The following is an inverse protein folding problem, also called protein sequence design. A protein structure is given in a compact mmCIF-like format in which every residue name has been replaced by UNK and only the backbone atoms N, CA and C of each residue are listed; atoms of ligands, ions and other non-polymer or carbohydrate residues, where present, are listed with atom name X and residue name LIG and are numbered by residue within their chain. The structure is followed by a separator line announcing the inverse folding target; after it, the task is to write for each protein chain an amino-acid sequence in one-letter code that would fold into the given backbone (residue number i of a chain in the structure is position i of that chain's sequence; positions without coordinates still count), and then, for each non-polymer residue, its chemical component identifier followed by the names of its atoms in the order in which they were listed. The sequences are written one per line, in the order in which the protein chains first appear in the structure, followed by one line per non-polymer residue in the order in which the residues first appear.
data_IF_312533222890
#
_entry.id   IF_312533222890
#
_cell.length_a   1.000
_cell.length_b   1.000
_cell.length_c   1.000
_cell.angle_alpha   90.00
_cell.angle_beta   90.00
_cell.angle_gamma   90.00
#
_symmetry.space_group_name_H-M   'P 1'
#
loop_
_entity.id
_entity.type
_entity.pdbx_description
1 polymer ?
#
# COMPACT_ATOMS: atom_id res chain seq x y z
N UNK A 1 -81.60 -91.06 -16.82
CA UNK A 1 -80.23 -90.72 -16.32
C UNK A 1 -79.01 -90.62 -16.78
N UNK A 2 -79.18 -89.32 -17.81
CA UNK A 2 -78.22 -88.35 -18.16
C UNK A 2 -77.80 -86.95 -18.01
N UNK A 3 -78.41 -86.17 -17.55
CA UNK A 3 -77.74 -85.03 -17.43
C UNK A 3 -77.02 -84.19 -16.31
N UNK A 4 -76.36 -85.02 -15.70
CA UNK A 4 -75.30 -84.59 -14.66
C UNK A 4 -73.49 -83.96 -14.93
N UNK A 5 -72.93 -84.44 -16.32
CA UNK A 5 -71.62 -84.66 -16.32
C UNK A 5 -71.66 -83.51 -17.31
N UNK A 6 -72.67 -82.39 -18.05
CA UNK A 6 -72.02 -81.46 -18.89
C UNK A 6 -71.55 -80.61 -18.19
N UNK A 7 -72.45 -79.96 -17.10
CA UNK A 7 -71.79 -78.52 -16.42
C UNK A 7 -70.89 -78.85 -15.34
N UNK A 8 -70.60 -79.93 -14.73
CA UNK A 8 -69.26 -79.97 -13.98
C UNK A 8 -67.74 -79.87 -14.76
N UNK A 9 -67.89 -80.49 -16.32
CA UNK A 9 -66.84 -80.41 -16.83
C UNK A 9 -67.20 -78.69 -17.87
N UNK A 10 -67.36 -78.22 -18.02
CA UNK A 10 -67.77 -76.59 -18.34
C UNK A 10 -67.39 -75.74 -16.90
N UNK A 11 -67.95 -75.74 -15.38
CA UNK A 11 -67.24 -75.20 -14.48
C UNK A 11 -65.38 -75.96 -14.65
N UNK A 12 -65.16 -76.84 -14.55
CA UNK A 12 -63.71 -77.21 -14.78
C UNK A 12 -62.89 -76.37 -15.86
N UNK A 13 -63.43 -76.51 -16.90
CA UNK A 13 -63.19 -75.70 -17.98
C UNK A 13 -63.41 -74.21 -17.81
N UNK A 14 -64.01 -73.97 -17.32
CA UNK A 14 -64.15 -72.43 -17.02
C UNK A 14 -63.40 -72.17 -15.68
N UNK A 15 -62.66 -73.10 -14.86
CA UNK A 15 -62.04 -72.58 -13.43
C UNK A 15 -60.28 -72.68 -14.01
N UNK A 16 -60.50 -73.55 -14.92
CA UNK A 16 -58.91 -73.96 -15.26
C UNK A 16 -58.36 -72.81 -16.67
N UNK A 17 -59.68 -72.00 -16.78
CA UNK A 17 -59.11 -71.06 -18.11
C UNK A 17 -59.13 -69.90 -17.41
N UNK A 18 -59.76 -69.66 -16.07
CA UNK A 18 -59.59 -68.53 -15.01
C UNK A 18 -58.27 -68.84 -14.19
N UNK A 19 -57.52 -70.03 -14.18
CA UNK A 19 -56.37 -69.74 -13.33
C UNK A 19 -55.20 -69.22 -14.71
N UNK A 20 -55.70 -69.85 -16.03
CA UNK A 20 -54.39 -69.66 -17.33
C UNK A 20 -54.69 -67.99 -17.04
N UNK A 21 -55.93 -67.21 -17.64
CA UNK A 21 -55.94 -65.84 -17.57
C UNK A 21 -54.85 -65.74 -16.20
N UNK A 22 -55.57 -65.53 -14.94
CA UNK A 22 -54.72 -65.23 -13.78
C UNK A 22 -53.26 -65.76 -13.50
N UNK A 23 -52.41 -66.42 -14.27
CA UNK A 23 -51.46 -66.97 -14.50
C UNK A 23 -50.45 -65.75 -15.59
N UNK A 24 -51.57 -65.40 -16.82
CA UNK A 24 -51.04 -64.83 -18.34
C UNK A 24 -50.61 -63.09 -17.21
N UNK A 25 -51.96 -63.04 -16.33
CA UNK A 25 -51.79 -61.32 -16.25
C UNK A 25 -50.64 -61.32 -15.18
N UNK A 26 -51.17 -62.15 -14.15
CA UNK A 26 -50.00 -62.04 -13.21
C UNK A 26 -48.28 -62.29 -13.77
N UNK A 27 -47.60 -63.16 -14.88
CA UNK A 27 -46.71 -63.28 -15.61
C UNK A 27 -46.34 -61.79 -16.13
N UNK A 28 -47.28 -61.59 -17.28
CA UNK A 28 -47.43 -60.05 -17.42
C UNK A 28 -46.75 -58.76 -16.62
N UNK A 29 -47.33 -58.90 -15.49
CA UNK A 29 -47.27 -57.97 -14.64
C UNK A 29 -45.61 -58.19 -13.94
N UNK A 30 -44.87 -59.69 -13.61
CA UNK A 30 -44.30 -59.56 -12.95
C UNK A 30 -43.27 -59.34 -14.14
N UNK A 31 -43.68 -59.47 -15.28
CA UNK A 31 -42.40 -59.24 -16.56
C UNK A 31 -42.31 -57.82 -17.05
N UNK A 32 -43.21 -56.88 -16.50
CA UNK A 32 -43.43 -55.49 -16.79
C UNK A 32 -42.54 -55.12 -15.52
N UNK A 33 -42.61 -55.56 -14.37
CA UNK A 33 -42.51 -54.92 -13.46
C UNK A 33 -40.93 -54.98 -13.42
N UNK A 34 -39.94 -56.39 -13.67
CA UNK A 34 -38.77 -56.85 -14.21
C UNK A 34 -38.12 -56.13 -15.32
N UNK A 35 -38.90 -55.14 -16.17
CA UNK A 35 -38.41 -53.80 -17.22
C UNK A 35 -38.56 -52.59 -16.58
N UNK A 36 -39.23 -52.86 -15.46
CA UNK A 36 -39.04 -51.36 -14.80
C UNK A 36 -37.81 -50.83 -14.07
N UNK A 37 -37.56 -52.00 -13.62
CA UNK A 37 -36.15 -51.42 -11.99
C UNK A 37 -34.90 -51.96 -12.58
N UNK A 38 -34.12 -51.62 -12.42
CA UNK A 38 -32.44 -52.21 -12.37
C UNK A 38 -31.94 -52.22 -11.19
N UNK A 39 -31.56 -53.38 -10.14
CA UNK A 39 -31.17 -53.54 -9.46
C UNK A 39 -29.73 -54.31 -9.42
N UNK A 40 -28.99 -53.58 -8.45
CA UNK A 40 -27.55 -54.21 -8.15
C UNK A 40 -27.71 -54.80 -6.63
N UNK A 41 -26.55 -55.60 -6.20
CA UNK A 41 -26.31 -56.16 -5.12
C UNK A 41 -24.92 -55.60 -4.75
N UNK A 42 -23.96 -54.76 -5.55
CA UNK A 42 -23.02 -54.66 -6.09
C UNK A 42 -22.61 -52.98 -5.59
N UNK A 43 -23.51 -52.86 -4.01
CA UNK A 43 -23.26 -51.34 -3.86
C UNK A 43 -22.94 -51.26 -2.95
N UNK A 44 -22.07 -49.82 -2.13
CA UNK A 44 -21.56 -49.64 -1.06
C UNK A 44 -21.90 -48.24 -0.37
N UNK A 45 -21.84 -47.39 0.87
CA UNK A 45 -22.34 -46.69 1.30
C UNK A 45 -20.67 -46.01 1.02
N UNK A 46 -20.32 -44.80 0.98
CA UNK A 46 -19.44 -43.99 0.71
C UNK A 46 -19.34 -42.50 1.23
N UNK A 47 -18.47 -42.17 1.48
CA UNK A 47 -18.49 -40.35 2.86
C UNK A 47 -17.33 -39.77 2.13
N UNK A 48 -17.98 -38.67 2.17
CA UNK A 48 -16.49 -37.75 1.91
C UNK A 48 -15.33 -38.07 3.62
N UNK A 49 -13.74 -37.97 3.28
CA UNK A 49 -13.09 -38.01 4.36
C UNK A 49 -12.28 -37.16 4.38
N UNK A 50 -12.18 -36.31 5.12
CA UNK A 50 -11.38 -34.98 5.46
C UNK A 50 -10.17 -35.57 6.47
N UNK A 51 -9.00 -35.51 5.61
CA UNK A 51 -7.86 -35.41 6.25
C UNK A 51 -6.92 -34.31 6.73
N UNK A 52 -6.87 -34.68 7.95
CA UNK A 52 -6.24 -33.62 8.87
C UNK A 52 -4.37 -33.64 9.04
N UNK A 53 -4.31 -32.81 8.56
CA UNK A 53 -2.18 -32.83 8.43
C UNK A 53 -1.95 -31.97 9.11
N UNK A 54 -0.39 -32.15 9.48
CA UNK A 54 -0.25 -31.05 10.80
C UNK A 54 0.69 -29.82 9.16
N UNK A 55 0.53 -28.31 9.76
CA UNK A 55 0.83 -27.29 8.96
C UNK A 55 2.33 -26.61 9.36
N UNK A 56 2.74 -27.61 10.36
CA UNK A 56 4.15 -27.31 11.23
C UNK A 56 4.47 -28.11 11.69
N UNK A 57 5.58 -28.15 11.48
CA UNK A 57 6.65 -29.43 11.88
C UNK A 57 6.94 -29.35 13.67
N UNK A 58 6.59 -30.45 14.36
CA UNK A 58 6.79 -30.26 15.80
C UNK A 58 6.35 -31.68 16.96
N UNK A 59 6.91 -31.22 17.93
CA UNK A 59 6.07 -32.64 18.78
C UNK A 59 4.65 -32.31 19.29
N UNK A 60 3.99 -33.75 18.93
CA UNK A 60 2.99 -33.76 20.08
C UNK A 60 3.08 -33.92 21.30
N UNK A 61 2.63 -32.83 21.85
CA UNK A 61 2.74 -33.23 23.35
C UNK A 61 1.08 -33.25 23.86
N UNK A 62 0.02 -33.00 22.99
CA UNK A 62 -0.87 -33.51 23.89
C UNK A 62 -1.98 -33.76 22.69
N UNK A 63 -2.73 -35.28 22.94
CA UNK A 63 -3.71 -35.91 22.15
C UNK A 63 -5.22 -36.09 22.93
N UNK A 64 -6.21 -35.08 22.41
CA UNK A 64 -7.52 -34.44 22.77
C UNK A 64 -8.74 -35.49 22.56
N UNK A 65 -8.24 -36.15 21.57
CA UNK A 65 -9.44 -37.24 20.55
C UNK A 65 -8.95 -38.78 20.53
N UNK A 66 -9.79 -39.54 20.83
CA UNK A 66 -9.52 -40.45 20.55
C UNK A 66 -10.26 -41.44 19.22
N UNK A 67 -9.71 -42.30 18.75
CA UNK A 67 -10.71 -43.17 17.75
C UNK A 67 -12.33 -43.88 17.92
N UNK A 68 -13.23 -43.24 16.66
CA UNK A 68 -14.44 -43.26 16.69
C UNK A 68 -14.96 -41.80 18.18
N UNK A 69 -14.25 -41.23 18.17
CA UNK A 69 -14.89 -39.76 18.99
C UNK A 69 -15.64 -39.37 18.20
N UNK A 70 -16.78 -38.60 18.26
CA UNK A 70 -17.51 -37.00 17.69
C UNK A 70 -16.95 -36.05 18.04
N UNK A 71 -16.35 -35.19 16.95
CA UNK A 71 -15.99 -33.93 17.24
C UNK A 71 -16.62 -32.55 16.54
N UNK A 72 -16.79 -31.69 16.51
CA UNK A 72 -17.27 -30.72 16.16
C UNK A 72 -16.27 -29.83 15.64
N UNK A 73 -16.54 -29.10 14.25
CA UNK A 73 -15.52 -28.26 13.67
C UNK A 73 -14.96 -27.19 14.32
N UNK A 74 -13.50 -26.46 14.46
CA UNK A 74 -13.18 -25.92 15.48
C UNK A 74 -12.05 -26.56 16.74
N UNK A 75 -12.98 -27.72 16.87
CA UNK A 75 -12.60 -28.58 18.24
C UNK A 75 -10.59 -28.83 17.84
N UNK A 76 -10.19 -28.57 19.07
CA UNK A 76 -8.78 -28.86 18.93
C UNK A 76 -8.63 -30.62 19.37
N UNK A 77 -7.90 -30.81 18.50
CA UNK A 77 -7.79 -32.59 17.97
C UNK A 77 -6.15 -33.06 18.69
N UNK A 78 -5.19 -32.17 18.94
CA UNK A 78 -4.01 -32.04 19.75
C UNK A 78 -3.43 -31.09 19.31
N UNK A 79 -1.98 -30.99 20.22
CA UNK A 79 -1.36 -29.96 20.48
C UNK A 79 0.02 -30.06 19.90
N UNK A 80 0.68 -29.66 19.10
CA UNK A 80 2.24 -29.48 18.98
C UNK A 80 2.82 -28.74 19.95
N UNK A 81 4.18 -29.05 20.62
CA UNK A 81 4.59 -27.91 21.60
C UNK A 81 5.14 -26.77 21.03
N UNK A 82 4.15 -25.68 21.88
CA UNK A 82 4.34 -24.45 20.92
C UNK A 82 5.57 -23.74 21.72
N UNK A 83 6.51 -24.18 22.40
CA UNK A 83 7.61 -22.85 22.95
C UNK A 83 8.24 -22.70 21.97
N UNK A 84 8.93 -22.96 20.98
CA UNK A 84 9.66 -22.33 20.02
C UNK A 84 8.75 -21.58 18.93
N UNK A 85 7.56 -21.63 18.61
CA UNK A 85 6.55 -20.73 17.87
C UNK A 85 6.57 -19.42 19.28
N UNK A 86 6.07 -20.15 20.39
CA UNK A 86 5.72 -18.95 21.13
C UNK A 86 6.91 -17.80 21.13
N UNK A 87 8.58 -18.19 21.15
CA UNK A 87 9.81 -17.49 21.32
C UNK A 87 9.78 -17.01 20.22
N UNK A 88 9.39 -17.42 18.78
CA UNK A 88 9.43 -16.51 17.44
C UNK A 88 8.07 -15.28 17.90
N UNK A 89 7.78 -15.55 18.51
CA UNK A 89 5.91 -14.67 18.06
C UNK A 89 6.90 -13.51 18.87
N UNK A 90 7.05 -14.06 19.99
CA UNK A 90 7.63 -12.91 20.88
C UNK A 90 8.86 -11.99 20.29
N UNK A 91 9.98 -12.66 19.81
CA UNK A 91 10.63 -11.75 19.03
C UNK A 91 10.22 -11.31 18.37
N UNK A 92 9.28 -11.63 17.41
CA UNK A 92 8.69 -10.61 16.39
C UNK A 92 8.04 -9.64 16.71
N UNK A 93 7.16 -9.97 18.03
CA UNK A 93 6.53 -8.11 18.87
C UNK A 93 7.61 -7.76 18.69
N UNK A 94 9.11 -7.88 19.49
CA UNK A 94 9.42 -6.94 19.75
C UNK A 94 10.09 -6.43 18.92
N UNK A 95 10.65 -6.72 17.82
CA UNK A 95 10.55 -6.14 16.50
C UNK A 95 9.86 -5.43 16.11
N UNK A 96 8.40 -5.49 16.16
CA UNK A 96 7.35 -4.29 15.75
C UNK A 96 7.36 -3.25 17.35
N UNK A 97 8.00 -3.14 18.47
CA UNK A 97 7.89 -2.51 19.44
C UNK A 97 9.45 -1.76 19.12
N UNK A 98 9.99 -2.20 18.18
CA UNK A 98 11.70 -1.37 18.04
C UNK A 98 11.24 -0.31 16.85
N UNK A 99 10.85 -1.15 15.47
CA UNK A 99 10.34 -0.38 14.24
C UNK A 99 8.97 0.81 14.52
N UNK A 100 7.75 0.72 15.47
CA UNK A 100 7.70 1.52 16.29
C UNK A 100 7.95 2.59 16.96
N UNK A 101 9.15 2.61 18.00
CA UNK A 101 9.99 3.95 18.29
C UNK A 101 10.06 4.11 17.13
N UNK A 102 10.98 3.31 16.17
CA UNK A 102 11.44 4.36 15.43
C UNK A 102 11.03 5.26 14.36
N UNK A 103 10.05 4.75 14.36
CA UNK A 103 8.55 5.51 13.51
C UNK A 103 8.56 6.66 14.47
N UNK A 104 8.16 7.11 15.33
CA UNK A 104 8.15 7.70 16.56
C UNK A 104 8.82 9.01 16.56
N UNK A 105 10.28 8.05 16.51
CA UNK A 105 11.55 8.82 16.48
C UNK A 105 11.75 10.00 15.13
N UNK A 106 11.70 9.20 14.19
CA UNK A 106 11.79 9.76 12.58
C UNK A 106 10.37 11.28 12.76
N UNK A 107 9.03 10.85 13.22
CA UNK A 107 8.18 11.44 12.92
C UNK A 107 8.30 13.06 14.05
N UNK A 108 8.80 12.99 15.23
CA UNK A 108 9.48 13.55 16.09
C UNK A 108 10.74 14.69 15.37
N UNK A 109 11.74 14.40 15.19
CA UNK A 109 12.86 15.02 14.05
C UNK A 109 11.98 15.70 12.97
N UNK A 110 10.83 15.51 12.07
CA UNK A 110 10.54 16.20 11.15
C UNK A 110 10.15 17.60 11.57
N UNK A 111 9.23 17.83 12.35
CA UNK A 111 8.87 18.88 12.89
C UNK A 111 9.93 19.99 13.70
N UNK A 112 10.92 19.28 14.14
CA UNK A 112 12.19 19.77 14.63
C UNK A 112 13.05 20.34 13.87
N UNK A 113 13.08 20.14 12.81
CA UNK A 113 14.06 19.98 11.50
C UNK A 113 13.43 21.05 10.36
N UNK A 114 12.45 20.87 10.19
CA UNK A 114 11.03 22.24 9.55
C UNK A 114 11.26 23.07 9.99
N UNK A 115 11.14 23.28 11.71
CA UNK A 115 11.15 24.58 12.81
C UNK A 115 12.55 25.42 12.10
N UNK A 116 13.55 24.96 12.85
CA UNK A 116 14.83 24.89 12.12
C UNK A 116 15.21 25.81 11.10
N UNK A 117 14.93 24.69 10.24
CA UNK A 117 15.46 25.98 8.61
C UNK A 117 14.16 26.66 8.52
N UNK A 118 12.83 26.70 8.86
CA UNK A 118 12.08 27.60 8.57
C UNK A 118 12.95 29.20 9.82
N UNK A 119 13.04 28.88 10.58
CA UNK A 119 13.49 30.13 11.59
C UNK A 119 14.86 30.84 11.04
N UNK A 120 15.88 29.48 10.68
CA UNK A 120 16.91 30.38 10.06
C UNK A 120 16.63 30.95 8.99
N UNK A 121 15.80 30.69 8.12
CA UNK A 121 15.44 31.37 6.59
C UNK A 121 14.90 32.02 6.26
N UNK A 122 14.16 32.85 7.66
CA UNK A 122 12.97 34.34 8.09
C UNK A 122 14.18 34.73 8.84
N UNK A 123 14.85 34.31 9.62
CA UNK A 123 16.55 35.25 9.88
C UNK A 123 17.14 35.91 8.62
N UNK A 124 17.84 35.33 7.65
CA UNK A 124 18.11 35.51 6.88
C UNK A 124 17.99 36.18 5.62
N UNK A 125 16.30 36.07 5.64
CA UNK A 125 15.43 36.91 4.65
C UNK A 125 15.45 38.28 5.40
N UNK A 126 15.27 38.28 6.81
CA UNK A 126 15.07 39.88 7.74
C UNK A 126 16.37 40.56 7.85
N UNK A 127 17.93 39.76 7.74
CA UNK A 127 18.78 40.66 7.17
C UNK A 127 18.83 40.75 6.09
N UNK A 128 18.61 40.17 5.56
CA UNK A 128 18.95 40.65 3.76
C UNK A 128 18.12 41.56 3.47
N UNK A 129 17.09 41.96 3.96
CA UNK A 129 15.96 43.05 3.50
C UNK A 129 16.68 44.37 4.84
N UNK A 130 16.85 43.94 5.64
CA UNK A 130 17.55 44.92 6.56
C UNK A 130 19.17 45.80 5.70
N UNK A 131 19.81 44.55 5.08
CA UNK A 131 20.53 45.22 4.19
C UNK A 131 20.22 46.03 3.12
N UNK A 132 19.34 45.14 2.59
CA UNK A 132 18.84 46.38 1.47
C UNK A 132 17.82 48.06 1.68
N UNK A 133 17.41 47.77 2.96
CA UNK A 133 17.20 49.39 3.26
C UNK A 133 18.30 49.87 3.74
N UNK A 134 19.71 49.23 4.29
CA UNK A 134 20.91 50.20 4.38
C UNK A 134 21.56 50.76 3.04
N UNK A 135 21.11 49.77 2.21
CA UNK A 135 21.73 49.92 0.57
C UNK A 135 21.17 51.46 0.35
N UNK A 136 19.86 51.07 0.60
CA UNK A 136 18.68 52.66 -0.21
C UNK A 136 18.78 53.42 0.29
N UNK A 137 19.04 53.48 1.72
CA UNK A 137 19.46 54.95 2.71
C UNK A 137 21.06 55.43 2.19
N UNK A 138 22.34 54.59 1.68
CA UNK A 138 23.17 54.39 1.67
C UNK A 138 22.84 55.45 0.39
N UNK A 139 22.16 55.11 -0.88
CA UNK A 139 21.82 55.65 -2.46
C UNK A 139 21.50 56.92 -1.61
N UNK A 140 20.38 57.26 -1.13
CA UNK A 140 19.88 58.53 -0.78
C UNK A 140 21.20 59.65 -0.30
N UNK A 141 21.78 59.22 0.50
CA UNK A 141 23.10 59.89 0.86
C UNK A 141 24.01 60.31 -0.04
N UNK A 142 24.30 59.80 -0.89
CA UNK A 142 24.79 59.89 -2.29
C UNK A 142 24.31 60.93 -3.43
N UNK A 143 22.67 60.99 -3.06
CA UNK A 143 21.92 62.05 -3.85
C UNK A 143 22.15 63.30 -3.56
N UNK A 144 22.01 63.24 -2.00
CA UNK A 144 22.14 64.83 -0.94
C UNK A 144 23.50 64.57 -1.64
N UNK A 145 24.53 64.62 -0.81
CA UNK A 145 26.03 65.11 -1.84
C UNK A 145 26.09 65.35 -2.92
N UNK A 146 25.74 65.07 -3.66
CA UNK A 146 25.61 65.40 -5.07
C UNK A 146 24.98 66.84 -5.52
N UNK A 147 23.42 66.62 -4.79
CA UNK A 147 22.77 68.36 -4.77
C UNK A 147 23.75 69.31 -4.07
N UNK A 148 24.56 69.14 -2.73
CA UNK A 148 25.23 69.74 -2.07
C UNK A 148 26.57 69.98 -2.82
N UNK A 149 27.01 69.14 -3.49
CA UNK A 149 28.03 69.56 -4.68
C UNK A 149 27.70 70.50 -5.55
N UNK A 150 26.66 70.27 -6.17
CA UNK A 150 25.86 71.17 -6.93
C UNK A 150 25.80 72.51 -6.96
N UNK A 151 25.53 72.95 -5.72
CA UNK A 151 25.53 73.97 -4.96
C UNK A 151 26.83 74.59 -4.96
N UNK A 152 27.51 73.94 -4.16
CA UNK A 152 28.76 74.58 -4.26
C UNK A 152 29.42 74.76 -5.28
N UNK A 153 29.18 73.74 -6.68
CA UNK A 153 29.95 74.70 -7.45
C UNK A 153 29.40 75.64 -8.40
N UNK A 154 28.12 75.88 -7.61
CA UNK A 154 27.09 77.29 -8.24
C UNK A 154 27.56 78.60 -7.79
N UNK A 155 27.81 78.67 -6.74
CA UNK A 155 28.37 79.14 -5.18
C UNK A 155 29.75 79.56 -5.98
N UNK A 156 30.87 78.57 -6.20
CA UNK A 156 32.19 78.77 -6.52
C UNK A 156 32.40 79.62 -7.96
N UNK A 157 31.26 79.20 -9.12
CA UNK A 157 31.24 79.87 -10.20
C UNK A 157 30.57 81.59 -10.30
N UNK A 158 29.93 81.78 -9.81
CA UNK A 158 29.31 83.14 -9.15
C UNK A 158 30.61 83.62 -8.43
N UNK A 159 31.01 83.14 -7.22
CA UNK A 159 32.75 83.53 -6.82
C UNK A 159 33.44 84.04 -7.98
N UNK A 160 33.75 82.92 -8.45
CA UNK A 160 34.43 82.86 -9.96
C UNK A 160 34.49 84.50 -10.59
N UNK A 161 32.96 84.50 -10.82
CA UNK A 161 32.56 85.43 -11.79
C UNK A 161 32.64 87.17 -11.02
N UNK A 162 32.80 86.99 -9.74
CA UNK A 162 32.69 88.56 -8.58
C UNK A 162 33.96 88.64 -8.95
N UNK A 163 35.21 88.10 -8.63
CA UNK A 163 36.45 88.00 -9.00
C UNK A 163 36.73 88.64 -10.65
N UNK A 164 36.42 87.77 -11.30
CA UNK A 164 36.70 88.40 -12.23
C UNK A 164 36.34 89.72 -13.18
N UNK A 165 35.27 90.50 -12.27
CA UNK A 165 34.42 91.43 -12.02
C UNK A 165 35.24 92.44 -12.13
N UNK A 166 35.87 92.25 -10.22
CA UNK A 166 36.55 92.62 -9.41
C UNK A 166 37.99 93.20 -10.06
N UNK A 167 38.74 91.99 -10.58
CA UNK A 167 39.67 92.21 -11.59
C UNK A 167 40.03 93.54 -12.73
N UNK A 168 38.99 92.79 -13.71
CA UNK A 168 38.59 94.21 -14.92
C UNK A 168 38.41 95.60 -14.17
N UNK A 169 37.71 95.60 -12.97
CA UNK A 169 37.69 97.24 -12.17
C UNK A 169 39.39 97.47 -11.91
N UNK A 170 39.39 96.70 -11.16
CA UNK A 170 41.42 96.94 -10.50
C UNK A 170 42.52 97.35 -12.12
N UNK A 171 42.05 96.83 -13.22
CA UNK A 171 42.77 96.77 -14.33
C UNK A 171 42.20 98.35 -14.77
N UNK A 172 41.31 98.81 -15.20
CA UNK A 172 40.65 100.02 -15.28
C UNK A 172 41.09 101.25 -14.21
N UNK A 173 41.23 100.83 -12.85
CA UNK A 173 41.59 101.91 -11.79
C UNK A 173 43.34 102.14 -12.27
N UNK A 174 43.96 100.91 -12.53
CA UNK A 174 45.10 101.36 -12.69
C UNK A 174 45.41 102.17 -13.76
N UNK A 175 44.75 101.89 -15.06
CA UNK A 175 45.20 102.51 -15.78
C UNK A 175 44.59 104.02 -16.26
N UNK A 176 43.56 104.05 -15.49
CA UNK A 176 43.59 105.54 -15.11
C UNK A 176 44.57 106.13 -13.81
N UNK A 177 44.69 105.32 -13.24
CA UNK A 177 46.03 106.16 -11.73
C UNK A 177 47.59 106.26 -13.13
N UNK A 178 47.41 105.50 -13.80
CA UNK A 178 48.58 105.91 -14.70
C UNK A 178 48.42 106.97 -15.86
N UNK A 179 47.34 106.95 -15.97
CA UNK A 179 46.85 108.25 -17.29
C UNK A 179 47.43 109.33 -16.36
N UNK A 180 46.35 109.40 -15.32
CA UNK A 180 46.88 110.28 -14.76
C UNK A 180 47.75 111.17 -14.54
N UNK A 181 48.76 110.14 -13.62
CA UNK A 181 50.29 110.23 -13.45
C UNK A 181 51.24 110.52 -14.71
N UNK A 182 51.06 110.48 -15.63
CA UNK A 182 51.46 111.10 -16.68
C UNK A 182 50.98 112.30 -17.02
N UNK A 183 49.69 112.87 -16.80
CA UNK A 183 49.21 114.40 -17.46
C UNK A 183 49.58 115.25 -15.91
N UNK A 184 49.70 114.59 -14.88
CA UNK A 184 50.22 115.28 -14.01
C UNK A 184 51.57 115.81 -13.67
N UNK A 185 52.61 114.78 -14.03
CA UNK A 185 53.89 114.94 -14.64
C UNK A 185 54.20 115.77 -15.95
N UNK A 186 53.30 116.20 -16.86
CA UNK A 186 53.22 116.99 -17.72
C UNK A 186 52.53 118.19 -17.44
N UNK A 187 51.96 118.89 -16.08
CA UNK A 187 51.25 119.92 -15.83
C UNK A 187 50.08 120.17 -16.35
N UNK A 188 49.39 118.66 -16.86
CA UNK A 188 48.33 119.37 -17.43
C UNK A 188 46.69 119.11 -16.34
N UNK A 189 47.25 118.38 -15.19
CA UNK A 189 45.90 118.15 -14.11
C UNK A 189 46.47 118.73 -12.39
N UNK A 190 45.73 118.66 -11.96
CA UNK A 190 46.13 119.25 -10.57
C UNK A 190 46.30 117.62 -10.04
N UNK A 191 47.47 117.40 -8.85
CA UNK A 191 47.61 116.98 -8.37
C UNK A 191 47.08 115.52 -7.26
N UNK A 192 45.98 116.74 -7.11
CA UNK A 192 44.95 115.91 -6.23
C UNK A 192 44.16 114.90 -6.96
N UNK A 193 44.25 115.08 -8.31
CA UNK A 193 43.49 114.20 -9.14
C UNK A 193 44.01 113.14 -9.37
N UNK A 194 45.33 112.99 -9.43
CA UNK A 194 46.40 111.61 -9.31
C UNK A 194 45.97 111.04 -7.72
N UNK A 195 45.89 111.73 -6.89
CA UNK A 195 45.90 111.25 -5.39
C UNK A 195 44.34 110.54 -5.13
N UNK A 196 43.56 110.79 -5.70
CA UNK A 196 42.51 110.63 -6.09
C UNK A 196 42.23 109.23 -6.49
N UNK A 197 43.14 109.10 -8.32
CA UNK A 197 43.13 108.11 -8.34
C UNK A 197 43.63 106.78 -7.77
N UNK A 198 44.94 107.10 -7.40
CA UNK A 198 45.58 106.64 -6.46
C UNK A 198 45.12 106.00 -5.55
N UNK A 199 44.06 106.56 -4.71
CA UNK A 199 42.97 105.77 -3.73
C UNK A 199 42.54 105.23 -4.44
N UNK A 200 41.51 105.23 -5.34
CA UNK A 200 40.71 104.89 -6.29
C UNK A 200 41.73 102.94 -6.66
N UNK A 201 42.45 103.29 -6.80
CA UNK A 201 43.13 102.02 -7.64
C UNK A 201 43.64 101.22 -5.98
N UNK A 202 43.74 101.56 -5.11
CA UNK A 202 43.90 101.20 -3.93
C UNK A 202 42.73 100.39 -3.36
N UNK A 203 41.67 100.84 -3.22
CA UNK A 203 40.29 100.27 -2.63
C UNK A 203 40.15 99.28 -4.16
N UNK A 204 40.28 99.41 -5.31
CA UNK A 204 39.72 98.66 -6.73
C UNK A 204 40.86 97.19 -6.47
N UNK A 205 41.80 97.59 -5.91
CA UNK A 205 42.98 95.69 -6.09
C UNK A 205 42.61 95.66 -4.37
N UNK A 206 42.46 96.31 -3.62
CA UNK A 206 41.71 95.49 -2.03
C UNK A 206 40.42 94.29 -2.45
N UNK A 207 39.70 95.20 -3.36
CA UNK A 207 38.12 94.64 -3.82
C UNK A 207 38.85 93.28 -4.12
N UNK A 208 39.50 93.30 -5.29
CA UNK A 208 40.42 92.59 -5.83
C UNK A 208 40.91 91.36 -5.13
N UNK A 209 41.83 91.78 -4.11
CA UNK A 209 42.17 90.82 -3.74
C UNK A 209 41.28 90.44 -2.83
N UNK A 210 40.24 90.50 -2.03
CA UNK A 210 39.23 89.83 -1.38
C UNK A 210 37.95 89.12 -2.07
N UNK A 211 37.82 89.67 -3.15
CA UNK A 211 36.82 89.02 -3.72
C UNK A 211 37.88 87.17 -4.43
N UNK A 212 39.21 87.31 -4.92
CA UNK A 212 40.34 86.32 -5.32
C UNK A 212 40.38 84.95 -3.79
N UNK A 213 40.15 85.67 -2.96
CA UNK A 213 40.30 84.91 -1.39
C UNK A 213 38.70 84.14 -1.51
N UNK A 214 37.95 84.62 -1.57
CA UNK A 214 36.58 84.43 -1.87
C UNK A 214 36.31 83.71 -2.81
N UNK A 215 37.04 83.39 -4.08
CA UNK A 215 36.85 82.24 -5.12
C UNK A 215 37.56 80.98 -4.83
N UNK A 216 38.62 81.06 -4.32
CA UNK A 216 39.60 80.25 -3.50
C UNK A 216 39.34 79.39 -2.30
N UNK A 217 38.58 80.08 -1.79
CA UNK A 217 37.58 79.56 -0.40
C UNK A 217 36.57 78.68 -1.12
N UNK A 218 35.73 79.42 -2.35
CA UNK A 218 34.70 78.46 -3.05
C UNK A 218 35.47 76.93 -3.40
N UNK A 219 36.03 77.66 -4.30
CA UNK A 219 36.87 76.12 -4.55
C UNK A 219 37.45 74.89 -3.98
N UNK A 220 38.20 75.62 -2.48
CA UNK A 220 38.14 74.87 -1.35
C UNK A 220 36.94 73.98 -1.09
N UNK A 221 35.73 74.76 -0.94
CA UNK A 221 34.64 73.92 -0.51
C UNK A 221 33.77 73.06 -1.91
N UNK A 222 34.34 73.36 -2.85
CA UNK A 222 34.08 72.55 -3.91
C UNK A 222 35.02 71.37 -4.15
N UNK A 223 35.63 71.13 -3.75
CA UNK A 223 36.91 69.91 -3.47
C UNK A 223 36.74 69.43 -2.19
N UNK A 224 36.30 69.56 -0.91
CA UNK A 224 35.33 68.99 0.04
C UNK A 224 34.55 68.33 0.02
N UNK A 225 33.25 68.96 -0.98
CA UNK A 225 32.06 68.32 -1.32
C UNK A 225 32.60 67.10 -2.06
N UNK A 226 33.41 67.40 -3.33
CA UNK A 226 33.57 66.15 -3.95
C UNK A 226 34.40 65.21 -3.40
N UNK A 227 35.28 65.32 -1.62
CA UNK A 227 35.88 64.49 -1.32
C UNK A 227 34.57 63.55 -0.72
N UNK A 228 33.80 64.24 0.45
CA UNK A 228 32.43 63.99 0.61
C UNK A 228 31.26 62.90 -0.14
N UNK A 229 31.47 63.14 -1.67
CA UNK A 229 30.68 62.17 -2.81
C UNK A 229 31.26 61.19 -2.95
N UNK A 230 32.75 61.16 -2.97
CA UNK A 230 33.38 59.76 -3.06
C UNK A 230 32.70 59.27 -1.39
N UNK A 231 33.36 59.59 -0.24
CA UNK A 231 33.24 58.75 0.22
C UNK A 231 31.67 58.16 0.36
N UNK A 232 30.66 58.32 0.05
CA UNK A 232 28.94 58.59 0.35
C UNK A 232 29.23 57.25 -0.56
N UNK A 233 29.77 57.54 -2.15
CA UNK A 233 30.10 56.45 -3.15
C UNK A 233 30.31 55.16 -2.44
N UNK A 234 31.63 55.27 -1.63
CA UNK A 234 32.38 54.00 -1.09
C UNK A 234 31.17 53.26 -0.04
N UNK A 235 30.98 54.01 0.33
CA UNK A 235 29.88 53.62 1.20
C UNK A 235 28.73 53.10 0.93
N UNK A 236 28.20 53.36 -0.47
CA UNK A 236 27.34 52.22 -1.30
C UNK A 236 27.65 51.23 -1.91
N UNK A 237 29.25 51.28 -2.35
CA UNK A 237 29.58 49.91 -2.72
C UNK A 237 30.02 49.38 -1.50
N UNK A 238 30.14 49.31 -0.08
CA UNK A 238 30.48 48.66 1.21
C UNK A 238 28.85 47.90 1.52
N UNK A 239 27.65 48.59 1.02
CA UNK A 239 26.70 48.02 1.34
C UNK A 239 25.87 47.36 0.46
N UNK A 240 26.37 47.43 -1.03
CA UNK A 240 26.08 46.75 -2.07
C UNK A 240 26.89 44.92 -1.89
N UNK A 241 27.67 45.04 -0.74
CA UNK A 241 28.72 44.07 -0.77
C UNK A 241 27.77 42.87 0.05
N UNK A 242 27.71 43.66 1.50
CA UNK A 242 26.90 43.24 2.74
C UNK A 242 25.29 42.33 1.96
N UNK A 243 25.14 43.69 0.84
CA UNK A 243 23.44 42.56 0.36
C UNK A 243 23.59 41.30 -0.39
N UNK A 244 24.98 41.39 -1.39
CA UNK A 244 25.44 40.26 -2.13
C UNK A 244 26.07 38.98 -0.92
N UNK A 245 26.17 39.35 0.20
CA UNK A 245 26.72 38.33 1.26
C UNK A 245 25.42 37.73 1.78
N UNK A 246 24.52 38.50 1.81
CA UNK A 246 23.33 37.96 3.05
C UNK A 246 22.72 37.57 1.74
N UNK A 247 22.45 37.82 0.45
CA UNK A 247 21.60 36.62 -0.04
C UNK A 247 22.55 35.54 -0.50
N UNK A 248 24.00 35.72 -0.45
CA UNK A 248 24.55 34.11 -0.04
C UNK A 248 23.82 33.30 0.85
N UNK A 249 24.40 33.71 2.37
CA UNK A 249 23.66 32.99 3.22
C UNK A 249 22.15 32.42 3.24
N UNK A 250 21.10 33.42 2.64
CA UNK A 250 20.04 33.06 2.11
C UNK A 250 19.81 31.66 1.34
N UNK A 251 20.63 31.93 0.07
CA UNK A 251 20.62 30.81 -0.60
C UNK A 251 21.37 29.52 0.59
N UNK A 252 22.17 29.73 1.17
CA UNK A 252 22.51 28.81 1.53
C UNK A 252 21.41 28.04 2.90
N UNK A 253 21.06 28.53 3.51
CA UNK A 253 19.79 28.48 4.42
C UNK A 253 18.02 28.15 3.67
N UNK A 254 18.24 28.33 2.30
CA UNK A 254 17.21 27.99 1.60
C UNK A 254 17.80 26.37 0.65
N UNK A 255 18.97 26.54 0.74
CA UNK A 255 19.46 24.91 0.42
C UNK A 255 19.18 23.76 1.58
N UNK A 256 19.24 24.15 2.40
CA UNK A 256 19.31 23.15 3.95
C UNK A 256 17.68 22.89 3.60
N UNK A 257 17.16 23.79 3.65
CA UNK A 257 15.41 23.28 3.41
C UNK A 257 15.15 21.58 2.32
N UNK A 258 16.24 21.20 1.45
CA UNK A 258 16.20 20.37 0.99
C UNK A 258 16.38 18.99 2.16
N UNK A 259 16.85 19.12 3.40
CA UNK A 259 16.87 18.01 4.53
C UNK A 259 15.28 17.38 5.12
N UNK A 260 14.42 18.73 4.64
CA UNK A 260 12.87 18.61 5.23
C UNK A 260 12.40 16.96 4.71
N UNK A 261 11.98 17.03 3.34
CA UNK A 261 12.12 16.17 2.33
C UNK A 261 13.18 14.77 2.51
N UNK A 262 14.00 14.55 3.06
CA UNK A 262 15.28 13.71 3.43
C UNK A 262 14.39 12.93 4.87
N UNK A 263 13.50 13.95 5.54
CA UNK A 263 13.27 13.53 7.19
C UNK A 263 11.58 12.88 6.73
N UNK A 264 10.89 13.51 5.68
CA UNK A 264 9.55 12.82 5.06
C UNK A 264 10.29 11.44 4.64
N UNK A 265 10.53 11.50 3.79
CA UNK A 265 11.46 9.89 3.34
C UNK A 265 12.06 8.76 4.16
N UNK A 266 12.48 9.41 5.43
CA UNK A 266 12.97 8.46 6.68
C UNK A 266 11.78 7.82 7.41
N UNK A 267 10.75 9.18 7.24
CA UNK A 267 9.72 8.52 7.57
C UNK A 267 8.66 7.51 7.34
N UNK A 268 8.59 7.27 6.20
CA UNK A 268 8.19 6.56 5.27
C UNK A 268 8.86 5.21 4.89
N UNK A 269 10.06 4.91 5.21
CA UNK A 269 11.42 4.20 5.35
C UNK A 269 10.98 3.39 6.79
N UNK A 270 10.58 4.32 7.63
CA UNK A 270 10.71 3.57 9.09
C UNK A 270 8.80 3.07 9.01
N UNK A 271 7.67 3.73 8.68
CA UNK A 271 6.69 3.11 8.45
C UNK A 271 6.55 1.80 7.47
N UNK A 272 7.70 1.46 6.31
CA UNK A 272 7.65 0.37 5.50
C UNK A 272 8.23 -0.79 6.54
N UNK A 273 9.31 -0.53 7.48
CA UNK A 273 9.80 -1.41 8.28
C UNK A 273 8.90 -1.68 9.08
N UNK A 274 8.51 -0.48 9.60
CA UNK A 274 6.41 -1.17 10.59
C UNK A 274 5.49 -1.97 10.09
N UNK A 275 5.66 -2.17 9.13
CA UNK A 275 5.00 -2.85 8.22
C UNK A 275 5.23 -4.07 7.63
N UNK A 276 6.90 -4.31 7.87
CA UNK A 276 7.50 -5.36 7.38
C UNK A 276 7.50 -6.41 8.95
N UNK A 277 7.98 -5.56 9.81
CA UNK A 277 7.73 -6.29 11.15
C UNK A 277 6.55 -6.61 12.00
N UNK A 278 5.22 -6.13 11.16
CA UNK A 278 3.95 -6.61 11.35
C UNK A 278 3.28 -8.02 10.66
N UNK A 279 3.91 -7.47 9.48
CA UNK A 279 3.92 -9.15 8.44
C UNK A 279 4.50 -10.13 8.98
N UNK A 280 5.65 -9.96 10.22
CA UNK A 280 6.56 -11.08 10.20
C UNK A 280 6.04 -11.32 11.83
N UNK A 281 5.08 -10.68 12.62
CA UNK A 281 4.38 -11.41 13.70
C UNK A 281 3.53 -11.96 13.47
N UNK A 282 2.36 -11.57 12.37
CA UNK A 282 1.52 -12.06 12.28
C UNK A 282 1.55 -13.30 11.63
N UNK A 283 2.90 -13.97 10.31
CA UNK A 283 3.13 -14.60 10.44
C UNK A 283 3.61 -15.68 11.54
N UNK A 284 4.62 -15.16 12.33
CA UNK A 284 4.56 -16.09 13.95
C UNK A 284 3.22 -16.53 14.41
N UNK A 285 2.87 -15.88 14.40
CA UNK A 285 1.23 -16.23 15.00
C UNK A 285 0.44 -16.94 14.74
N UNK A 286 0.44 -16.71 13.09
CA UNK A 286 -0.26 -17.73 12.07
C UNK A 286 0.29 -19.37 12.64
N UNK A 287 1.93 -19.51 12.50
CA UNK A 287 2.54 -20.54 12.82
C UNK A 287 1.89 -21.47 14.55
N UNK A 288 2.26 -20.30 15.39
CA UNK A 288 1.52 -20.55 16.82
C UNK A 288 0.38 -21.12 16.52
N UNK A 289 -0.31 -20.35 15.85
CA UNK A 289 -1.93 -20.97 15.73
C UNK A 289 -1.82 -22.66 15.23
N UNK A 290 -1.15 -22.95 14.05
CA UNK A 290 -0.82 -24.12 13.65
C UNK A 290 -0.54 -24.92 14.71
N UNK A 291 0.14 -24.69 15.96
CA UNK A 291 -0.09 -25.96 16.45
C UNK A 291 -0.67 -26.35 17.65
N UNK A 292 -1.99 -25.61 17.24
CA UNK A 292 -3.39 -26.36 17.87
C UNK A 292 -4.16 -27.19 16.44
N UNK A 293 -3.85 -28.31 16.14
CA UNK A 293 -4.81 -28.94 15.00
C UNK A 293 -5.91 -29.07 15.55
N UNK A 294 -7.04 -28.35 14.98
CA UNK A 294 -8.23 -28.47 14.40
C UNK A 294 -9.10 -29.48 13.77
N UNK A 295 -10.57 -29.61 14.72
CA UNK A 295 -11.31 -30.58 13.30
C UNK A 295 -11.57 -29.58 12.09
N UNK A 296 -12.00 -29.94 10.50
CA UNK A 296 -12.23 -28.77 9.80
C UNK A 296 -13.74 -29.33 9.71
N UNK A 297 -14.25 -29.98 9.91
CA UNK A 297 -15.51 -30.53 9.28
C UNK A 297 -15.84 -31.32 11.12
N UNK A 298 -17.51 -31.36 11.01
CA UNK A 298 -18.07 -31.89 11.84
C UNK A 298 -18.32 -33.24 11.86
N UNK A 299 -17.60 -34.24 12.50
CA UNK A 299 -17.51 -36.08 11.90
C UNK A 299 -17.22 -36.57 13.50
N UNK A 300 -16.69 -38.13 12.25
CA UNK A 300 -16.11 -39.06 13.55
C UNK A 300 -14.48 -39.57 13.77
N UNK A 301 -14.06 -39.17 14.62
CA UNK A 301 -12.38 -39.48 14.13
C UNK A 301 -12.62 -40.98 14.00
N UNK A 302 -12.25 -41.12 12.42
CA UNK A 302 -12.00 -42.67 11.91
C UNK A 302 -10.51 -43.25 11.87
N UNK A 303 -9.56 -42.81 11.81
CA UNK A 303 -8.31 -43.29 11.89
C UNK A 303 -7.29 -42.27 12.39
N UNK A 304 -6.42 -42.92 13.80
CA UNK A 304 -5.86 -41.90 14.21
C UNK A 304 -3.96 -42.52 13.40
N UNK A 305 -3.37 -42.15 12.80
CA UNK A 305 -2.04 -41.98 12.46
C UNK A 305 -0.97 -41.61 13.88
N UNK A 306 -1.34 -40.65 14.59
CA UNK A 306 -0.29 -39.74 15.27
C UNK A 306 -0.34 -40.54 16.77
N UNK A 307 0.70 -40.95 17.44
CA UNK A 307 1.12 -40.85 19.15
C UNK A 307 1.69 -39.80 19.28
N UNK A 308 1.17 -39.72 20.95
CA UNK A 308 1.81 -38.82 21.95
C UNK A 308 3.27 -38.90 21.69
N UNK A 309 4.39 -37.62 21.69
CA UNK A 309 5.91 -37.53 21.55
C UNK A 309 5.82 -37.90 20.03
N UNK A 310 5.53 -38.34 19.49
CA UNK A 310 5.73 -38.70 17.95
C UNK A 310 6.31 -37.31 17.04
N UNK A 311 6.96 -36.83 16.61
CA UNK A 311 7.15 -35.89 15.70
C UNK A 311 6.15 -35.79 14.33
N UNK A 312 5.38 -34.59 14.29
CA UNK A 312 4.71 -34.16 13.28
C UNK A 312 5.52 -33.65 12.50
N UNK A 313 5.43 -33.95 10.65
CA UNK A 313 5.92 -33.06 9.61
C UNK A 313 4.93 -32.55 9.00
N UNK A 314 5.19 -31.50 8.58
CA UNK A 314 4.28 -31.04 7.73
C UNK A 314 4.14 -31.66 6.62
N UNK A 315 2.66 -31.16 6.56
CA UNK A 315 1.61 -31.85 5.63
C UNK A 315 1.57 -33.69 5.48
N UNK A 316 2.30 -34.24 6.85
CA UNK A 316 2.07 -35.36 7.64
C UNK A 316 0.48 -35.43 7.64
N UNK A 317 -0.58 -36.62 6.94
CA UNK A 317 -1.65 -36.79 7.74
C UNK A 317 -1.71 -36.99 9.35
N UNK A 318 -2.48 -36.40 9.95
CA UNK A 318 -2.65 -36.96 11.68
C UNK A 318 -3.56 -38.16 11.97
N UNK A 319 -4.63 -37.58 11.34
CA UNK A 319 -6.03 -38.25 11.27
C UNK A 319 -7.36 -38.21 10.52
N UNK A 320 -7.92 -39.21 10.62
CA UNK A 320 -9.15 -38.82 9.24
C UNK A 320 -10.22 -38.56 9.83
N UNK A 321 -11.04 -37.66 10.06
CA UNK A 321 -12.71 -37.26 9.91
C UNK A 321 -13.74 -37.54 9.09
N UNK A 322 -14.78 -38.64 9.38
CA UNK A 322 -15.89 -38.77 8.61
C UNK A 322 -17.07 -37.99 8.60
N UNK A 323 -17.23 -37.09 8.02
CA UNK A 323 -18.51 -36.77 8.45
C UNK A 323 -20.08 -37.53 8.22
N UNK A 324 -21.02 -37.78 8.89
CA UNK A 324 -21.70 -38.46 8.91
C UNK A 324 -22.80 -38.14 8.39
N UNK A 325 -23.16 -36.34 7.75
CA UNK A 325 -23.70 -35.96 6.94
C UNK A 325 -23.91 -35.93 5.27
N UNK A 326 -22.84 -36.64 5.24
CA UNK A 326 -22.20 -36.30 3.76
C UNK A 326 -22.02 -37.61 3.46
N UNK A 327 -22.60 -38.39 3.64
CA UNK A 327 -22.83 -39.69 2.54
C UNK A 327 -23.60 -39.94 1.38
N UNK A 328 -23.17 -40.98 0.80
CA UNK A 328 -24.20 -41.17 -0.50
C UNK A 328 -23.77 -42.62 -1.09
N UNK A 329 -24.50 -43.49 -1.46
CA UNK A 329 -23.97 -44.53 -2.32
C UNK A 329 -23.46 -45.04 -3.41
N UNK A 330 -22.58 -45.79 -3.58
CA UNK A 330 -21.96 -45.97 -4.59
C UNK A 330 -22.22 -47.78 -5.27
N UNK A 331 -22.98 -47.33 -6.26
CA UNK A 331 -23.98 -48.50 -6.88
C UNK A 331 -23.32 -49.18 -8.15
N UNK A 332 -22.82 -50.34 -8.73
CA UNK A 332 -21.64 -50.68 -9.72
C UNK A 332 -22.86 -52.02 -10.43
N UNK A 333 -23.40 -50.85 -11.60
CA UNK A 333 -24.33 -51.70 -12.32
C UNK A 333 -24.15 -52.25 -13.70
N UNK A 334 -23.74 -53.63 -13.66
CA UNK A 334 -23.63 -54.64 -15.50
C UNK A 334 -23.76 -53.39 -16.51
N UNK A 335 -22.33 -52.57 -17.09
CA UNK A 335 -22.67 -52.61 -18.59
C UNK A 335 -23.78 -52.19 -19.23
N UNK A 336 -24.56 -53.54 -19.59
CA UNK A 336 -25.54 -53.74 -19.91
C UNK A 336 -26.69 -53.30 -19.27
N UNK A 337 -26.92 -52.95 -18.33
CA UNK A 337 -27.93 -51.90 -17.97
C UNK A 337 -28.03 -50.98 -17.41
N UNK A 338 -26.77 -50.16 -17.49
CA UNK A 338 -26.53 -49.12 -17.66
C UNK A 338 -27.26 -48.28 -18.41
N UNK A 339 -27.04 -48.52 -20.11
CA UNK A 339 -27.73 -47.94 -20.80
C UNK A 339 -28.97 -47.96 -20.38
N UNK A 340 -29.80 -47.40 -19.94
CA UNK A 340 -31.22 -47.27 -19.19
C UNK A 340 -31.63 -46.66 -18.06
N UNK A 341 -30.44 -46.29 -17.46
CA UNK A 341 -30.36 -45.61 -16.07
C UNK A 341 -29.67 -43.97 -16.74
N UNK A 342 -30.77 -42.88 -16.08
CA UNK A 342 -30.18 -41.69 -16.12
C UNK A 342 -30.17 -40.77 -14.84
N UNK A 343 -29.21 -39.80 -14.50
CA UNK A 343 -29.60 -38.87 -13.50
C UNK A 343 -30.31 -38.10 -13.60
N UNK A 344 -31.04 -38.18 -12.15
CA UNK A 344 -32.01 -37.89 -11.55
C UNK A 344 -33.17 -38.92 -11.62
N UNK A 345 -33.50 -39.84 -12.02
CA UNK A 345 -33.91 -41.20 -11.25
C UNK A 345 -33.87 -41.56 -10.25
N UNK A 346 -35.20 -41.66 -9.12
CA UNK A 346 -35.51 -42.32 -8.10
C UNK A 346 -34.84 -43.43 -7.78
N UNK A 347 -33.71 -43.63 -6.90
CA UNK A 347 -33.46 -44.89 -6.40
C UNK A 347 -33.82 -45.58 -5.12
N UNK A 348 -34.06 -46.68 -4.71
CA UNK A 348 -34.43 -47.35 -3.27
C UNK A 348 -33.03 -47.86 -2.89
N UNK A 349 -32.79 -47.76 -1.07
CA UNK A 349 -31.18 -48.34 -1.10
C UNK A 349 -31.71 -48.95 0.35
N UNK A 350 -31.53 -50.46 0.05
CA UNK A 350 -31.75 -51.56 1.51
C UNK A 350 -29.86 -51.13 2.08
N UNK A 351 -29.67 -51.08 3.02
CA UNK A 351 -28.59 -51.38 3.41
C UNK A 351 -28.22 -52.37 4.95
N UNK A 352 -27.37 -53.98 4.19
CA UNK A 352 -27.42 -54.78 5.19
C UNK A 352 -27.26 -54.53 6.73
N UNK A 353 -27.16 -53.34 7.19
CA UNK A 353 -27.32 -53.23 8.52
C UNK A 353 -28.47 -52.59 9.01
N UNK A 354 -29.53 -52.32 8.09
CA UNK A 354 -30.77 -51.70 8.33
C UNK A 354 -31.46 -52.51 7.75
N UNK A 355 -32.17 -53.59 7.65
CA UNK A 355 -32.95 -54.24 6.85
C UNK A 355 -34.22 -53.97 6.73
N UNK A 356 -34.75 -53.30 7.81
CA UNK A 356 -36.65 -53.23 8.29
C UNK A 356 -36.33 -51.57 7.27
N UNK A 357 -35.45 -51.22 7.10
CA UNK A 357 -35.23 -49.41 6.08
C UNK A 357 -35.20 -49.66 4.27
N UNK A 358 -36.14 -48.71 4.28
CA UNK A 358 -35.56 -48.34 2.68
C UNK A 358 -35.01 -47.17 2.91
N UNK A 359 -33.89 -46.49 2.03
CA UNK A 359 -33.34 -45.46 2.16
C UNK A 359 -33.75 -45.11 0.65
N UNK A 360 -34.15 -43.75 0.50
CA UNK A 360 -35.04 -43.04 -0.84
C UNK A 360 -33.41 -42.11 -1.38
N UNK A 361 -33.28 -42.15 -2.97
CA UNK A 361 -32.42 -41.26 -3.00
C UNK A 361 -32.19 -41.32 -4.86
N UNK A 362 -31.43 -40.51 -5.37
CA UNK A 362 -31.87 -40.15 -6.54
C UNK A 362 -30.25 -40.34 -7.14
N UNK A 363 -30.56 -40.67 -8.78
CA UNK A 363 -29.15 -41.34 -9.30
C UNK A 363 -28.63 -39.59 -9.68
N UNK A 364 -27.32 -39.15 -8.96
CA UNK A 364 -26.86 -38.01 -9.10
C UNK A 364 -25.83 -38.07 -10.45
N UNK A 365 -24.99 -39.00 -10.46
CA UNK A 365 -23.75 -39.30 -11.52
C UNK A 365 -23.92 -40.53 -12.23
N UNK A 366 -23.35 -40.75 -13.06
CA UNK A 366 -22.38 -41.90 -13.65
C UNK A 366 -21.06 -42.13 -13.53
N UNK A 367 -20.64 -42.67 -13.85
CA UNK A 367 -19.12 -42.83 -13.53
C UNK A 367 -18.36 -42.49 -15.30
N UNK A 368 -17.49 -41.92 -15.97
CA UNK A 368 -16.97 -41.30 -16.94
C UNK A 368 -16.24 -43.22 -17.17
N UNK A 369 -16.30 -44.23 -16.75
CA UNK A 369 -14.88 -44.80 -16.99
C UNK A 369 -15.72 -46.53 -15.81
N UNK A 370 -14.99 -47.18 -16.19
CA UNK A 370 -15.74 -48.71 -15.21
C UNK A 370 -14.61 -48.70 -13.74
N UNK A 371 -14.77 -49.31 -13.24
CA UNK A 371 -14.00 -49.44 -11.49
C UNK A 371 -12.72 -50.49 -11.70
N UNK A 372 -12.42 -51.03 -12.97
CA UNK A 372 -11.51 -52.24 -13.57
C UNK A 372 -10.25 -50.99 -13.83
N UNK A 373 -11.13 -49.61 -14.94
CA UNK A 373 -9.99 -49.01 -15.44
C UNK A 373 -9.10 -48.01 -14.30
N UNK A 374 -9.91 -47.71 -13.21
CA UNK A 374 -9.59 -46.45 -12.19
C UNK A 374 -8.74 -47.26 -11.15
N UNK A 375 -8.58 -48.99 -11.31
CA UNK A 375 -8.23 -49.25 -9.84
C UNK A 375 -7.05 -49.20 -10.18
N UNK A 376 -5.76 -49.58 -9.19
CA UNK A 376 -4.70 -49.03 -8.71
C UNK A 376 -3.58 -50.40 -9.30
N UNK A 377 -4.16 -51.58 -9.37
CA UNK A 377 -3.73 -52.96 -10.19
C UNK A 377 -5.01 -53.10 -11.16
N UNK A 378 -5.01 -52.51 -12.43
CA UNK A 378 -6.11 -53.13 -13.74
C UNK A 378 -5.79 -54.38 -13.95
N UNK A 379 -6.89 -55.62 -13.96
CA UNK A 379 -6.74 -56.64 -14.41
C UNK A 379 -5.89 -56.85 -15.35
N UNK A 380 -4.50 -57.16 -15.56
CA UNK A 380 -4.06 -57.70 -16.95
C UNK A 380 -4.32 -59.46 -16.87
N UNK A 381 -4.79 -59.66 -18.09
CA UNK A 381 -4.80 -61.16 -18.58
C UNK A 381 -3.34 -61.86 -19.36
N UNK A 382 -2.39 -62.23 -18.02
CA UNK A 382 -0.89 -62.34 -18.30
C UNK A 382 -0.52 -63.13 -19.05
N UNK A 383 -2.13 -64.06 -19.46
CA UNK A 383 -1.80 -65.45 -20.61
C UNK A 383 -2.48 -64.90 -21.89
N UNK A 384 -2.33 -63.80 -22.38
CA UNK A 384 -2.83 -64.06 -23.64
C UNK A 384 -4.59 -63.63 -24.17
N UNK A 385 -4.71 -64.79 -23.67
CA UNK A 385 -6.17 -65.16 -23.90
C UNK A 385 -7.32 -63.83 -23.41
N UNK A 386 -7.80 -63.05 -24.63
CA UNK A 386 -8.75 -62.26 -24.16
C UNK A 386 -10.09 -62.73 -23.88
N UNK A 387 -10.78 -62.75 -22.53
CA UNK A 387 -12.07 -63.01 -22.45
C UNK A 387 -12.98 -61.83 -22.36
N UNK A 388 -13.89 -61.80 -23.05
CA UNK A 388 -14.73 -60.59 -22.76
C UNK A 388 -15.40 -60.99 -21.46
N UNK A 389 -15.78 -59.91 -20.40
CA UNK A 389 -15.95 -60.05 -19.10
C UNK A 389 -17.09 -58.99 -19.05
N UNK A 390 -18.07 -58.70 -18.73
CA UNK A 390 -19.33 -58.25 -18.17
C UNK A 390 -18.97 -56.94 -17.78
N UNK A 391 -18.11 -55.58 -17.95
CA UNK A 391 -17.60 -54.46 -16.85
C UNK A 391 -18.94 -53.97 -15.94
N UNK A 392 -18.25 -53.40 -15.01
CA UNK A 392 -19.43 -52.86 -14.04
C UNK A 392 -18.92 -51.34 -14.12
N UNK A 393 -20.17 -50.52 -13.87
CA UNK A 393 -19.66 -48.97 -13.64
C UNK A 393 -20.54 -48.29 -12.98
N UNK A 394 -19.80 -47.10 -11.65
CA UNK A 394 -19.86 -46.67 -10.66
C UNK A 394 -21.25 -45.69 -10.48
N UNK A 395 -22.04 -45.91 -10.23
CA UNK A 395 -23.30 -44.57 -10.68
C UNK A 395 -23.70 -44.15 -8.90
N UNK A 396 -23.11 -43.14 -8.76
CA UNK A 396 -23.32 -42.21 -7.78
C UNK A 396 -25.21 -41.78 -7.48
N UNK A 397 -25.25 -41.71 -6.26
CA UNK A 397 -26.54 -42.24 -5.61
C UNK A 397 -26.61 -41.07 -4.47
N UNK A 398 -27.37 -40.27 -4.35
CA UNK A 398 -27.95 -39.30 -3.35
C UNK A 398 -28.68 -39.08 -2.83
N UNK A 399 -28.48 -39.53 -1.06
CA UNK A 399 -29.90 -39.84 -0.32
C UNK A 399 -30.61 -38.93 -0.35
N UNK A 400 -31.52 -38.93 -0.15
CA UNK A 400 -32.95 -37.51 0.44
C UNK A 400 -32.09 -37.34 2.05
N UNK A 401 -32.23 -35.62 2.34
CA UNK A 401 -31.71 -35.59 3.65
C UNK A 401 -32.93 -35.49 4.58
N UNK A 402 -32.39 -36.28 5.53
CA UNK A 402 -32.96 -36.37 7.42
C UNK A 402 -33.81 -37.99 6.96
N UNK A 403 -33.07 -38.59 5.99
CA UNK A 403 -33.21 -39.95 6.02
C UNK A 403 -32.17 -41.12 7.19
N UNK A 404 -31.24 -40.29 7.08
CA UNK A 404 -30.06 -41.00 8.09
C UNK A 404 -29.67 -40.15 9.32
N UNK A 405 -29.11 -40.70 10.45
CA UNK A 405 -28.79 -39.90 11.71
C UNK A 405 -29.30 -40.79 13.06
N UNK A 406 -29.37 -40.65 13.93
CA UNK A 406 -29.41 -41.32 15.03
C UNK A 406 -30.91 -41.91 14.93
N UNK A 407 -31.42 -43.07 14.95
CA UNK A 407 -30.49 -44.05 15.28
C UNK A 407 -29.89 -44.40 13.59
N UNK A 408 -30.36 -44.60 12.78
CA UNK A 408 -29.88 -45.05 11.38
C UNK A 408 -28.59 -44.44 10.96
N UNK A 409 -27.52 -44.23 11.94
CA UNK A 409 -26.23 -43.33 11.40
C UNK A 409 -25.54 -44.21 10.33
N UNK A 410 -25.62 -44.02 8.93
CA UNK A 410 -24.73 -44.58 7.72
C UNK A 410 -23.46 -44.59 8.18
N UNK A 411 -22.93 -45.39 8.05
CA UNK A 411 -21.09 -45.35 7.97
C UNK A 411 -20.50 -46.13 6.19
N UNK A 412 -19.47 -45.27 5.96
CA UNK A 412 -19.04 -45.53 5.08
C UNK A 412 -18.07 -46.85 5.06
N UNK A 413 -18.10 -47.57 4.05
CA UNK A 413 -18.07 -49.47 3.19
C UNK A 413 -19.25 -49.90 4.27
N UNK A 414 -20.28 -49.54 4.32
CA UNK A 414 -21.89 -50.06 4.71
C UNK A 414 -22.12 -50.90 3.51
N UNK A 415 -22.14 -51.94 2.73
CA UNK A 415 -22.79 -52.61 2.07
C UNK A 415 -24.10 -52.24 1.94
N UNK A 416 -24.55 -52.48 0.63
CA UNK A 416 -26.20 -51.99 0.36
C UNK A 416 -26.62 -52.50 -1.29
N UNK A 417 -28.12 -53.12 -1.36
CA UNK A 417 -28.62 -53.22 -2.46
C UNK A 417 -29.21 -52.20 -2.90
N UNK A 418 -29.11 -52.12 -4.30
CA UNK A 418 -29.54 -50.80 -5.10
C UNK A 418 -30.80 -51.17 -5.97
N UNK A 419 -31.71 -50.47 -6.12
CA UNK A 419 -32.88 -50.33 -7.24
C UNK A 419 -33.01 -49.36 -7.71
N UNK A 420 -32.76 -49.15 -8.90
CA UNK A 420 -32.91 -47.49 -9.77
C UNK A 420 -34.44 -47.96 -10.48
N UNK A 421 -35.18 -46.77 -10.44
CA UNK A 421 -36.65 -47.02 -10.98
C UNK A 421 -36.59 -46.34 -12.21
N UNK A 422 -37.10 -46.83 -13.45
CA UNK A 422 -36.72 -46.57 -14.80
C UNK A 422 -37.83 -45.70 -15.43
N UNK A 423 -38.10 -44.92 -14.68
CA UNK A 423 -39.28 -44.02 -15.38
C UNK A 423 -39.32 -42.42 -14.39
#
# INVERSE_FOLDING_TARGET
MNGFSSDRRRLIIGAAALVVVAGILYGGWAWWQSRSQVTTDDAYVEGAVAVVSSKVMGNVVELLVQDNQQVKTGQVLLRLDPRDFRAKRDQAAAAVAVAEAALLAARSELPMTRGVTEAQTDEAKGALEGARAGEAASQSAVHEAQAVLEAKRASAAAAAADAAGAKANAVQAIREMERQRKLVQSGLVALRDFEQAETAEGAARAVQEATERRKTQAEREVQQAEASLVSKTQGVQQAKQRVMELRGTLAKTESQRGQVPMKEADIVRAEAALAQARADLNFAELQLQYTEVRALVDGVVSRRTVELGQVAQMGQPLLAIVPLHEVWVLANFKETQLARIRPGMLADVWVDTFSDRVFRGKVDSLSAGTGARFSLLPPENATGNWVKVVQRLPVKIRLDPGQFGNPHTLRAGMSAVVTVQLR
#
